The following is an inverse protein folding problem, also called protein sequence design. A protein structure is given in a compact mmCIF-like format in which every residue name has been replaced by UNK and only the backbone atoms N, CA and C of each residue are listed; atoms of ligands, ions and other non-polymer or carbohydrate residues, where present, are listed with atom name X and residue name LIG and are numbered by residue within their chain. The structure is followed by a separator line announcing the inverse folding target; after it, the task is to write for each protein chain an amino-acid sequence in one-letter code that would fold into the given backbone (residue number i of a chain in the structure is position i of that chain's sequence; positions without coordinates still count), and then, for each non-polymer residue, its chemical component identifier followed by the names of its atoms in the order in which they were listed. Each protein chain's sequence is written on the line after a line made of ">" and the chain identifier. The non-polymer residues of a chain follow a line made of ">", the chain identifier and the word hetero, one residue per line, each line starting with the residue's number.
data_IF_369724870846
#
_entry.id   IF_369724870846
#
_cell.length_a   1.000
_cell.length_b   1.000
_cell.length_c   1.000
_cell.angle_alpha   90.00
_cell.angle_beta   90.00
_cell.angle_gamma   90.00
#
_symmetry.space_group_name_H-M   'P 1'
#
loop_
_entity.id
_entity.type
_entity.pdbx_description
1 polymer ?
#
# COMPACT_ATOMS: atom_id res chain seq x y z
N UNK A 1 -33.52 19.11 -24.44
CA UNK A 1 -33.71 18.53 -23.31
C UNK A 1 -32.85 17.25 -22.97
N UNK A 2 -31.20 17.66 -22.98
CA UNK A 2 -30.57 16.62 -22.60
C UNK A 2 -30.05 16.02 -21.73
N UNK A 3 -29.83 15.23 -21.27
CA UNK A 3 -29.15 14.31 -19.97
C UNK A 3 -28.15 14.08 -20.29
N UNK A 4 -26.62 15.04 -19.56
CA UNK A 4 -25.55 14.51 -20.22
C UNK A 4 -25.08 13.94 -18.80
N UNK A 5 -24.58 11.90 -18.72
CA UNK A 5 -23.80 11.48 -18.06
C UNK A 5 -22.92 12.46 -17.82
N UNK A 6 -22.56 12.66 -16.22
CA UNK A 6 -21.21 13.11 -15.67
C UNK A 6 -20.35 12.41 -14.83
N UNK A 7 -19.21 12.24 -15.12
CA UNK A 7 -18.52 11.36 -13.99
C UNK A 7 -17.93 11.91 -12.72
N UNK A 8 -18.34 11.00 -11.97
CA UNK A 8 -17.69 11.78 -10.21
C UNK A 8 -16.89 11.40 -9.72
N UNK A 9 -15.61 11.84 -9.31
CA UNK A 9 -14.18 11.24 -8.82
C UNK A 9 -14.98 10.62 -7.49
N UNK A 10 -14.88 9.37 -7.40
CA UNK A 10 -14.98 8.76 -5.97
C UNK A 10 -13.77 9.26 -5.11
N UNK A 11 -13.47 8.02 -3.68
CA UNK A 11 -12.75 8.42 -2.79
C UNK A 11 -10.96 7.84 -3.47
N UNK A 12 -11.05 7.24 -4.52
CA UNK A 12 -10.09 6.90 -4.63
C UNK A 12 -9.25 7.80 -5.21
N UNK A 13 -9.54 8.98 -5.82
CA UNK A 13 -8.92 10.61 -6.32
C UNK A 13 -8.48 11.43 -5.57
N UNK A 14 -7.50 10.48 -4.84
CA UNK A 14 -6.74 10.94 -3.44
C UNK A 14 -5.11 10.82 -3.46
N UNK A 15 -4.15 11.83 -2.29
CA UNK A 15 -2.77 11.54 -2.60
C UNK A 15 -3.03 10.28 -1.77
N UNK A 16 -3.58 10.13 -0.29
CA UNK A 16 -3.09 9.03 0.64
C UNK A 16 -4.99 8.47 0.74
N UNK A 17 -4.78 6.97 0.19
CA UNK A 17 -5.95 6.28 0.59
C UNK A 17 -6.25 5.15 1.76
N UNK A 18 -6.69 5.18 2.86
CA UNK A 18 -6.81 3.70 3.95
C UNK A 18 -7.97 3.07 3.54
N UNK A 19 -7.70 1.93 2.68
CA UNK A 19 -8.71 0.56 2.51
C UNK A 19 -8.99 -0.37 3.50
N UNK A 20 -9.55 -0.20 4.35
CA UNK A 20 -9.64 -0.58 5.80
C UNK A 20 -10.60 -2.21 5.38
N UNK A 21 -10.35 -2.58 6.18
CA UNK A 21 -10.72 -4.41 5.74
C UNK A 21 -10.95 -4.54 4.03
N UNK A 22 -9.65 -4.62 3.26
CA UNK A 22 -9.83 -5.03 2.04
C UNK A 22 -10.62 -6.44 1.31
N UNK A 23 -10.22 -7.45 2.39
CA UNK A 23 -10.53 -8.55 2.14
C UNK A 23 -12.05 -8.85 2.82
N UNK A 24 -13.13 -7.80 2.95
CA UNK A 24 -14.36 -8.08 3.32
C UNK A 24 -15.26 -7.52 1.49
N UNK A 25 -14.27 -7.13 0.84
CA UNK A 25 -14.83 -6.36 -0.69
C UNK A 25 -14.94 -7.27 -1.52
N UNK A 26 -16.08 -7.46 -2.22
CA UNK A 26 -16.17 -8.52 -3.61
C UNK A 26 -14.84 -8.13 -4.35
N UNK A 27 -14.34 -9.55 -4.83
CA UNK A 27 -13.18 -9.68 -5.17
C UNK A 27 -12.97 -8.42 -6.62
N UNK A 28 -14.16 -8.02 -7.28
CA UNK A 28 -14.38 -7.12 -8.30
C UNK A 28 -13.86 -5.87 -8.20
N UNK A 29 -14.05 -5.05 -6.85
CA UNK A 29 -13.89 -4.31 -6.41
C UNK A 29 -12.47 -4.10 -5.58
N UNK A 30 -11.90 -5.60 -5.29
CA UNK A 30 -10.56 -5.13 -4.67
C UNK A 30 -9.42 -5.04 -6.40
N UNK A 31 -10.04 -6.16 -7.25
CA UNK A 31 -9.19 -6.12 -8.35
C UNK A 31 -9.30 -4.16 -8.93
N UNK A 32 -10.43 -3.60 -9.17
CA UNK A 32 -10.29 -2.03 -9.05
C UNK A 32 -9.56 -1.90 -8.24
N UNK A 33 -9.45 -1.64 -7.02
CA UNK A 33 -8.70 -0.93 -6.76
C UNK A 33 -7.17 -1.43 -6.72
N UNK A 34 -6.24 -2.47 -7.31
CA UNK A 34 -4.99 -3.06 -7.35
C UNK A 34 -5.15 -2.53 -9.03
N UNK A 35 -6.18 -2.52 -9.80
CA UNK A 35 -5.92 -1.82 -11.10
C UNK A 35 -5.45 -0.53 -11.05
N UNK A 36 -6.15 0.27 -10.49
CA UNK A 36 -5.94 1.81 -10.04
C UNK A 36 -4.49 2.23 -9.22
N UNK A 37 -3.68 0.94 -8.71
CA UNK A 37 -2.74 0.97 -7.62
C UNK A 37 -1.76 0.61 -8.91
N UNK A 38 -1.60 -0.41 -9.37
CA UNK A 38 -0.64 -0.41 -10.93
C UNK A 38 -0.89 0.66 -11.94
N UNK A 39 -1.82 0.83 -12.29
CA UNK A 39 -1.96 1.61 -13.89
C UNK A 39 -2.05 2.98 -13.59
N UNK A 40 -1.75 3.26 -12.08
CA UNK A 40 -2.31 5.07 -11.42
C UNK A 40 -3.34 5.91 -11.99
N UNK A 41 -4.29 5.14 -13.21
CA UNK A 41 -5.44 5.52 -13.69
C UNK A 41 -7.07 4.82 -13.68
N UNK A 42 -7.98 5.40 -13.56
CA UNK A 42 -9.23 4.74 -13.67
C UNK A 42 -9.53 4.87 -15.13
N UNK A 43 -10.30 4.18 -15.71
CA UNK A 43 -10.92 4.12 -17.06
C UNK A 43 -12.92 4.06 -16.72
N UNK A 44 -13.44 5.22 -16.81
CA UNK A 44 -14.94 5.45 -16.60
C UNK A 44 -15.30 4.86 -18.22
N UNK A 45 -16.26 4.75 -18.47
CA UNK A 45 -16.90 5.25 -19.90
C UNK A 45 -16.63 5.70 -20.86
N UNK A 46 -15.42 4.98 -21.46
CA UNK A 46 -14.23 5.20 -22.55
C UNK A 46 -13.49 6.60 -21.87
N UNK A 47 -13.61 6.97 -21.25
CA UNK A 47 -12.55 8.11 -20.13
C UNK A 47 -11.50 7.89 -19.60
N UNK A 48 -10.37 7.99 -19.22
CA UNK A 48 -9.42 7.35 -18.99
C UNK A 48 -8.77 8.73 -17.88
N UNK A 49 -9.12 8.96 -16.49
CA UNK A 49 -8.76 9.85 -15.48
C UNK A 49 -7.30 9.26 -14.63
N UNK A 50 -6.16 10.31 -14.81
CA UNK A 50 -5.61 9.89 -14.09
C UNK A 50 -5.35 9.72 -12.13
N UNK A 51 -4.95 9.25 -11.59
CA UNK A 51 -4.94 9.76 -10.02
C UNK A 51 -3.93 10.51 -9.76
N UNK A 52 -4.64 11.11 -8.44
CA UNK A 52 -3.55 12.11 -7.80
C UNK A 52 -1.94 11.85 -7.81
N UNK A 53 -1.22 12.70 -7.97
CA UNK A 53 0.48 12.48 -7.56
C UNK A 53 0.91 13.38 -6.26
N UNK A 54 1.71 12.34 -5.29
CA UNK A 54 1.76 11.08 -5.31
C UNK A 54 0.17 10.01 -4.75
N UNK A 55 0.70 8.89 -5.25
CA UNK A 55 -0.66 7.88 -4.95
C UNK A 55 -0.23 6.77 -3.84
N UNK A 56 -0.48 6.76 -2.76
CA UNK A 56 -0.31 5.77 -1.76
C UNK A 56 -1.58 5.45 -0.88
N UNK A 57 -1.45 3.65 -1.01
CA UNK A 57 -2.31 2.77 -0.52
C UNK A 57 -2.13 2.21 0.74
N UNK A 58 -3.19 2.63 1.80
CA UNK A 58 -2.77 1.70 3.25
C UNK A 58 -3.85 0.76 2.64
N UNK A 59 -3.76 -0.94 3.27
CA UNK A 59 -4.64 -1.19 3.28
C UNK A 59 -4.46 -2.56 4.41
N UNK A 60 -5.88 -2.39 5.25
CA UNK A 60 -5.72 -3.58 6.08
C UNK A 60 -6.48 -4.88 5.56
N UNK A 61 -6.17 -5.91 6.70
CA UNK A 61 -6.75 -7.21 6.67
C UNK A 61 -7.37 -7.91 7.83
N UNK A 62 -8.68 -7.97 7.98
CA UNK A 62 -9.05 -8.40 9.61
C UNK A 62 -8.72 -9.92 9.27
N UNK A 63 -7.70 -10.97 9.37
CA UNK A 63 -7.94 -12.30 9.51
C UNK A 63 -8.20 -12.81 10.63
N UNK A 64 -9.03 -12.68 11.60
CA UNK A 64 -9.79 -13.12 12.41
C UNK A 64 -11.22 -13.70 11.95
N UNK A 65 -11.93 -12.45 11.31
CA UNK A 65 -13.36 -12.85 10.41
C UNK A 65 -13.11 -13.84 9.19
N UNK A 66 -14.03 -14.84 9.49
CA UNK A 66 -13.92 -15.99 7.80
C UNK A 66 -15.25 -15.62 7.28
N UNK A 67 -16.10 -15.39 7.58
CA UNK A 67 -17.80 -14.82 7.19
C UNK A 67 -17.62 -13.88 6.26
N UNK A 68 -18.54 -13.90 5.19
CA UNK A 68 -17.87 -12.54 3.98
C UNK A 68 -16.84 -12.14 3.62
N UNK A 69 -15.72 -12.89 3.52
CA UNK A 69 -14.24 -12.61 3.62
C UNK A 69 -13.89 -12.79 2.23
N UNK A 70 -13.03 -12.29 1.17
CA UNK A 70 -12.90 -12.57 0.02
C UNK A 70 -11.03 -12.31 0.10
N UNK A 71 -10.77 -13.69 0.89
CA UNK A 71 -8.86 -13.29 1.05
C UNK A 71 -8.14 -12.87 -0.68
N UNK A 72 -7.44 -12.16 -0.66
CA UNK A 72 -6.32 -11.74 -1.88
C UNK A 72 -5.17 -12.65 -2.08
N UNK A 73 -5.63 -13.14 -3.05
CA UNK A 73 -4.76 -13.98 -3.88
C UNK A 73 -3.43 -13.72 -3.61
N UNK A 74 -2.45 -14.40 -3.42
CA UNK A 74 -0.75 -13.68 -3.32
C UNK A 74 -0.30 -13.13 -4.74
N UNK A 75 -0.49 -13.36 -5.84
CA UNK A 75 -0.80 -12.70 -6.96
C UNK A 75 -1.67 -11.27 -6.86
N UNK A 76 -2.15 -10.57 -6.24
CA UNK A 76 -2.62 -9.55 -5.68
C UNK A 76 -1.73 -8.91 -4.51
N UNK A 77 -1.58 -9.76 -3.88
CA UNK A 77 -0.62 -8.82 -2.84
C UNK A 77 0.69 -8.65 -2.94
N UNK A 78 1.26 -9.16 -4.01
CA UNK A 78 2.46 -9.00 -4.71
C UNK A 78 2.52 -7.56 -5.36
N UNK A 79 1.40 -7.01 -5.02
CA UNK A 79 1.49 -5.41 -5.58
C UNK A 79 1.50 -4.01 -4.51
N UNK A 80 1.47 -4.91 -3.14
CA UNK A 80 2.12 -4.37 -1.71
C UNK A 80 3.19 -4.31 -1.58
N UNK A 81 3.88 -3.03 -1.61
CA UNK A 81 5.75 -3.50 -1.47
C UNK A 81 5.82 -3.46 0.29
N UNK A 82 4.57 -3.85 1.22
CA UNK A 82 5.79 -4.08 2.49
C UNK A 82 3.47 -5.21 2.86
N UNK A 83 3.89 -6.22 3.62
CA UNK A 83 3.08 -6.62 4.11
C UNK A 83 3.52 -6.32 5.96
N UNK A 84 2.64 -5.43 6.69
CA UNK A 84 3.39 -5.21 8.01
C UNK A 84 2.11 -6.33 9.03
N UNK A 85 3.10 -6.15 9.93
CA UNK A 85 1.95 -7.33 11.16
C UNK A 85 1.65 -6.79 12.03
N UNK A 86 0.78 -6.29 12.39
CA UNK A 86 0.80 -5.33 13.92
C UNK A 86 0.47 -5.89 14.81
N UNK A 87 1.18 -6.17 15.96
CA UNK A 87 0.90 -6.66 17.40
C UNK A 87 0.34 -5.26 18.58
N UNK A 88 -0.16 -6.26 19.20
CA UNK A 88 -0.46 -5.01 20.43
C UNK A 88 0.57 -4.22 20.93
N UNK A 89 0.33 -3.04 21.34
CA UNK A 89 1.21 -2.20 22.10
C UNK A 89 1.82 -2.98 23.47
N UNK A 90 2.96 -2.95 23.66
CA UNK A 90 3.74 -3.00 25.26
C UNK A 90 2.51 -2.30 25.70
N UNK A 91 2.37 -2.55 27.50
CA UNK A 91 1.55 -1.91 28.65
C UNK A 91 1.69 -0.56 28.59
N UNK A 92 3.85 -0.28 28.25
CA UNK A 92 4.30 1.16 28.96
C UNK A 92 3.64 1.80 27.93
N UNK A 93 3.52 2.02 26.47
CA UNK A 93 3.41 2.01 25.45
C UNK A 93 1.96 3.03 25.05
N UNK A 94 1.28 1.41 25.39
CA UNK A 94 -0.31 1.84 25.53
C UNK A 94 -0.87 3.07 26.44
N UNK A 95 -0.36 2.79 27.96
CA UNK A 95 -0.16 3.67 28.42
C UNK A 95 0.05 5.11 28.14
N UNK A 96 0.61 5.09 27.17
CA UNK A 96 1.74 6.53 26.81
C UNK A 96 1.16 6.90 25.41
N UNK A 97 0.28 6.41 25.51
CA UNK A 97 -0.57 6.74 24.15
C UNK A 97 -2.24 6.74 24.42
N UNK A 98 -2.99 6.46 25.65
CA UNK A 98 -3.90 6.69 26.28
C UNK A 98 -3.91 8.57 26.70
N UNK A 99 -2.54 8.70 27.24
CA UNK A 99 -2.32 9.89 27.92
C UNK A 99 -2.17 10.95 27.30
N UNK A 100 -1.38 10.65 25.64
CA UNK A 100 -1.38 11.52 25.38
C UNK A 100 -2.73 12.21 24.07
N UNK A 101 -3.36 10.95 23.91
CA UNK A 101 -4.94 10.66 23.61
C UNK A 101 -6.19 11.43 24.34
N UNK A 102 -5.81 11.68 25.44
CA UNK A 102 -6.60 12.02 26.44
C UNK A 102 -6.47 13.62 26.96
N UNK A 103 -5.17 14.02 26.39
CA UNK A 103 -4.91 15.57 26.59
C UNK A 103 -5.54 15.91 25.48
N UNK A 104 -6.48 17.49 25.18
CA UNK A 104 -6.53 18.62 24.30
C UNK A 104 -5.14 18.81 23.85
N UNK A 105 -4.77 18.81 22.65
CA UNK A 105 -4.12 19.16 21.61
C UNK A 105 -4.42 20.62 20.78
N UNK A 106 -4.85 21.68 21.03
CA UNK A 106 -4.96 22.64 20.01
C UNK A 106 -4.14 23.38 19.27
N UNK A 107 -2.75 22.57 18.87
CA UNK A 107 -1.87 23.14 18.06
C UNK A 107 -1.95 22.79 16.58
N UNK A 108 -1.68 23.99 15.62
CA UNK A 108 -2.09 23.74 14.32
C UNK A 108 -0.75 23.57 13.59
N UNK A 109 -0.62 22.26 12.86
CA UNK A 109 -0.19 21.20 12.58
C UNK A 109 0.69 22.52 11.46
N UNK A 110 1.59 22.78 11.35
CA UNK A 110 2.81 22.68 10.18
C UNK A 110 2.45 22.13 9.09
N UNK A 111 2.16 22.29 7.73
CA UNK A 111 2.82 21.23 6.67
C UNK A 111 3.44 21.25 5.88
N UNK A 112 5.05 21.84 6.65
CA UNK A 112 6.13 22.23 5.42
C UNK A 112 6.86 21.51 4.47
N UNK A 113 6.05 20.40 4.05
CA UNK A 113 6.19 19.84 2.97
C UNK A 113 4.98 19.50 2.19
N UNK A 114 4.31 19.17 1.15
CA UNK A 114 3.52 19.18 -0.09
C UNK A 114 3.51 17.56 -0.65
N UNK A 115 3.09 17.40 -1.89
CA UNK A 115 3.10 16.50 -2.71
C UNK A 115 4.10 16.74 -3.58
N UNK A 116 4.42 17.86 -4.41
CA UNK A 116 5.87 17.99 -5.37
C UNK A 116 6.81 17.79 -4.57
N UNK A 117 7.01 17.84 -3.12
CA UNK A 117 8.12 17.93 -2.33
C UNK A 117 8.94 16.22 -2.61
N UNK A 118 7.19 15.35 -2.36
CA UNK A 118 7.69 14.13 -2.01
C UNK A 118 7.81 14.00 -3.29
N UNK A 119 7.71 13.87 -4.38
CA UNK A 119 7.66 13.22 -6.08
C UNK A 119 9.28 14.00 -6.27
N UNK A 120 10.06 14.92 -5.85
CA UNK A 120 11.06 15.79 -6.07
C UNK A 120 12.07 14.63 -4.99
N UNK A 121 11.95 14.06 -3.94
CA UNK A 121 12.40 13.27 -3.15
C UNK A 121 12.13 11.77 -3.76
N UNK A 122 11.41 11.52 -4.48
CA UNK A 122 11.34 10.06 -4.90
C UNK A 122 12.18 10.23 -6.13
N UNK A 123 12.54 11.56 -6.53
CA UNK A 123 13.33 11.24 -7.90
C UNK A 123 14.46 11.76 -7.72
N UNK A 124 14.63 12.41 -6.54
CA UNK A 124 16.44 12.26 -5.95
C UNK A 124 16.64 11.03 -5.24
N UNK A 125 15.82 10.16 -5.00
CA UNK A 125 16.16 8.93 -4.32
C UNK A 125 16.68 7.61 -5.07
N UNK A 126 16.44 7.82 -6.15
CA UNK A 126 16.52 7.30 -7.46
C UNK A 126 18.11 7.38 -8.27
N UNK A 127 18.38 8.52 -7.47
CA UNK A 127 19.87 9.42 -8.17
C UNK A 127 20.75 8.35 -7.40
N UNK A 128 20.68 7.97 -5.93
CA UNK A 128 21.54 7.60 -5.11
C UNK A 128 21.99 6.16 -5.66
N UNK A 129 23.68 5.81 -6.26
CA UNK A 129 24.19 4.64 -6.76
C UNK A 129 24.29 3.67 -5.80
N UNK A 130 23.92 2.43 -6.10
CA UNK A 130 24.01 1.05 -5.45
C UNK A 130 25.28 0.48 -5.97
N UNK A 131 26.02 0.83 -4.46
CA UNK A 131 27.55 -0.14 -4.82
C UNK A 131 27.00 -1.50 -5.46
N UNK A 132 27.61 -2.32 -6.33
CA UNK A 132 27.62 -3.72 -7.01
C UNK A 132 27.57 -4.76 -6.01
N UNK A 133 28.36 -4.31 -4.53
CA UNK A 133 28.15 -5.67 -3.84
C UNK A 133 26.83 -5.83 -3.35
N UNK A 134 25.88 -4.26 -3.41
CA UNK A 134 24.67 -3.93 -2.38
C UNK A 134 23.64 -5.04 -3.86
N UNK A 135 23.63 -4.93 -4.91
CA UNK A 135 22.87 -5.03 -5.92
C UNK A 135 23.23 -6.61 -6.48
N UNK A 136 24.09 -7.37 -6.60
CA UNK A 136 24.53 -8.67 -5.92
C UNK A 136 24.23 -9.15 -4.65
N UNK A 137 24.60 -8.90 -3.45
CA UNK A 137 23.72 -9.18 -2.44
C UNK A 137 21.81 -9.52 -2.82
N UNK A 138 21.46 -8.19 -3.11
CA UNK A 138 20.13 -8.28 -3.37
C UNK A 138 19.45 -9.27 -4.33
N UNK A 139 20.25 -9.46 -5.47
CA UNK A 139 19.97 -10.78 -6.26
C UNK A 139 19.69 -11.73 -5.95
N UNK A 140 21.30 -12.41 -4.83
CA UNK A 140 21.65 -13.29 -4.15
C UNK A 140 20.44 -14.13 -3.11
N UNK A 141 19.48 -12.77 -2.50
CA UNK A 141 18.75 -12.91 -1.81
C UNK A 141 17.49 -13.54 -2.28
N UNK A 142 16.76 -12.92 -2.97
CA UNK A 142 15.68 -13.16 -4.06
C UNK A 142 15.78 -14.29 -4.67
N UNK A 143 17.34 -14.85 -5.26
CA UNK A 143 17.21 -16.52 -5.48
C UNK A 143 17.24 -17.28 -4.41
N UNK A 144 17.76 -17.01 -2.91
CA UNK A 144 17.38 -17.78 -2.38
C UNK A 144 16.97 -17.94 -1.50
N UNK A 145 15.39 -16.78 -2.35
CA UNK A 145 14.10 -17.37 -1.64
C UNK A 145 13.18 -18.19 -2.69
N UNK A 146 13.88 -18.90 -4.10
CA UNK A 146 13.22 -19.64 -4.69
C UNK A 146 13.24 -21.20 -4.54
N UNK A 147 12.17 -22.28 -4.24
CA UNK A 147 12.74 -23.24 -3.29
C UNK A 147 12.88 -24.01 -4.90
N UNK A 148 13.26 -24.09 -5.79
CA UNK A 148 13.86 -24.57 -6.96
C UNK A 148 15.39 -24.68 -7.03
N UNK A 149 16.33 -23.55 -6.12
CA UNK A 149 17.37 -23.17 -6.05
C UNK A 149 18.47 -23.95 -5.59
N UNK A 150 19.67 -24.78 -6.05
CA UNK A 150 19.97 -25.51 -5.03
C UNK A 150 20.45 -24.75 -4.31
N UNK A 151 20.98 -23.87 -4.01
CA UNK A 151 21.21 -22.73 -2.84
C UNK A 151 20.42 -22.25 -2.01
N UNK A 152 18.93 -22.47 -2.42
CA UNK A 152 17.73 -21.75 -1.07
C UNK A 152 18.28 -22.91 0.08
N UNK A 153 18.28 -21.79 1.29
CA UNK A 153 17.76 -22.80 2.57
C UNK A 153 16.98 -23.70 2.38
N UNK A 154 16.98 -24.76 3.55
CA UNK A 154 15.81 -25.89 3.53
C UNK A 154 14.56 -25.60 3.60
N UNK A 155 13.86 -24.82 4.45
CA UNK A 155 12.92 -24.18 5.07
C UNK A 155 12.23 -23.39 3.94
N UNK A 156 12.66 -22.97 2.71
CA UNK A 156 12.53 -22.17 1.25
C UNK A 156 12.42 -23.31 0.52
N UNK A 157 12.82 -24.60 0.56
CA UNK A 157 12.87 -25.93 -0.28
C UNK A 157 11.49 -26.70 -0.03
N UNK A 158 11.24 -26.46 1.34
CA UNK A 158 9.93 -27.31 2.59
C UNK A 158 8.59 -26.59 2.32
N UNK A 159 8.51 -25.13 1.94
CA UNK A 159 7.78 -24.92 1.59
C UNK A 159 6.89 -24.93 0.20
#
# INVERSE_FOLDING_TARGET
>A
GGRTLKFVKGPIFTSILLADEINRTPPKTQSALLEAMEERQVTAAGVTHPMAQPFFVLATQNPIELEGTYPLPEAQLDRFMFKIELDYLSEADEITVVRQTTQTHDEALEHPLGGEDILEFQRIARLVPAAEAVIQYAVRLVHASRPQNEFSPDFVKDW
#
